data_IF_938745357688
#
_entry.id   IF_938745357688
#
_cell.length_a   1.000
_cell.length_b   1.000
_cell.length_c   1.000
_cell.angle_alpha   90.00
_cell.angle_beta   90.00
_cell.angle_gamma   90.00
#
_symmetry.space_group_name_H-M   'P 1'
#
loop_
_entity.id
_entity.type
_entity.pdbx_description
1 polymer ?
#
# COMPACT_ATOMS: atom_id res chain seq x y z
N UNK A 1 -12.96 40.37 6.38
CA UNK A 1 -13.76 39.27 5.64
C UNK A 1 -13.36 39.21 4.01
N UNK A 2 -12.09 39.08 3.90
CA UNK A 2 -11.66 38.63 2.60
C UNK A 2 -11.95 36.90 2.01
N UNK A 3 -13.15 36.68 1.30
CA UNK A 3 -13.40 35.25 1.12
C UNK A 3 -11.80 34.94 -0.22
N UNK A 4 -11.26 33.97 0.26
CA UNK A 4 -11.16 33.67 -0.56
C UNK A 4 -11.42 31.96 -1.62
N UNK A 5 -11.85 32.74 -2.79
CA UNK A 5 -12.11 31.22 -3.73
C UNK A 5 -11.36 30.18 -3.80
N UNK A 6 -11.87 29.07 -3.19
CA UNK A 6 -11.08 27.55 -3.38
C UNK A 6 -11.55 27.55 -4.42
N UNK A 7 -10.10 27.37 -5.59
CA UNK A 7 -10.94 27.03 -6.60
C UNK A 7 -10.28 25.14 -6.52
N UNK A 8 -11.61 24.51 -6.56
CA UNK A 8 -11.67 23.22 -7.02
C UNK A 8 -11.32 22.44 -8.41
N UNK A 9 -9.89 21.71 -8.81
CA UNK A 9 -9.46 21.63 -9.59
C UNK A 9 -9.46 20.04 -9.25
N UNK A 10 -9.88 19.10 -10.67
CA UNK A 10 -9.62 17.69 -10.23
C UNK A 10 -8.68 17.59 -10.75
N UNK A 11 -8.30 16.84 -9.43
CA UNK A 11 -6.60 16.44 -9.24
C UNK A 11 -6.16 15.27 -9.95
N UNK A 12 -6.42 15.37 -11.54
CA UNK A 12 -6.27 14.17 -12.59
C UNK A 12 -4.61 14.10 -12.76
N UNK A 13 -3.32 13.78 -11.89
CA UNK A 13 -1.89 14.35 -12.06
C UNK A 13 -1.44 12.76 -11.17
N UNK A 14 -1.90 11.45 -11.32
CA UNK A 14 -0.90 10.56 -11.12
C UNK A 14 -1.06 8.85 -11.90
N UNK A 15 -2.21 9.34 -12.35
CA UNK A 15 -2.29 8.31 -13.78
C UNK A 15 -1.58 8.40 -14.87
N UNK A 16 -0.76 9.47 -14.85
CA UNK A 16 0.08 9.41 -16.26
C UNK A 16 1.59 8.73 -16.35
N UNK A 17 2.22 8.27 -15.38
CA UNK A 17 3.80 8.04 -15.05
C UNK A 17 3.74 6.61 -15.47
N UNK A 18 2.68 5.73 -15.38
CA UNK A 18 2.47 4.23 -15.88
C UNK A 18 1.39 3.96 -17.07
N UNK A 19 1.15 4.70 -18.32
CA UNK A 19 1.10 4.16 -19.04
C UNK A 19 2.20 3.23 -19.59
N UNK A 20 1.51 1.79 -19.32
CA UNK A 20 2.59 0.76 -19.41
C UNK A 20 1.78 -0.07 -20.68
N UNK A 21 2.30 1.07 -21.55
CA UNK A 21 2.28 0.34 -23.42
C UNK A 21 2.18 -1.03 -22.92
N UNK A 22 1.47 -1.63 -23.84
CA UNK A 22 1.29 -3.55 -24.15
C UNK A 22 2.48 -4.07 -24.50
N UNK A 23 3.35 -3.47 -24.35
CA UNK A 23 4.59 -4.46 -24.49
C UNK A 23 4.18 -5.74 -24.25
N UNK A 24 3.39 -7.08 -25.08
CA UNK A 24 4.04 -8.35 -24.84
C UNK A 24 5.54 -8.21 -24.56
N UNK A 25 6.24 -7.93 -23.62
CA UNK A 25 7.99 -8.94 -23.41
C UNK A 25 7.27 -10.21 -23.14
N UNK A 26 7.90 -10.94 -23.64
CA UNK A 26 7.81 -12.48 -23.56
C UNK A 26 8.87 -12.35 -22.12
N UNK A 27 8.45 -12.53 -21.48
CA UNK A 27 9.65 -12.84 -20.56
C UNK A 27 9.00 -14.12 -19.88
N UNK A 28 9.90 -15.26 -19.78
CA UNK A 28 9.98 -16.39 -19.43
C UNK A 28 9.81 -16.31 -18.19
N UNK A 29 8.36 -16.32 -17.66
CA UNK A 29 8.63 -16.69 -16.20
C UNK A 29 9.12 -17.79 -15.62
N UNK A 30 10.15 -17.38 -15.30
CA UNK A 30 10.81 -18.39 -14.09
C UNK A 30 9.51 -19.16 -13.06
N UNK A 31 9.29 -20.45 -13.88
CA UNK A 31 8.19 -21.24 -13.03
C UNK A 31 9.40 -21.93 -11.70
N UNK A 32 9.24 -20.66 -10.71
CA UNK A 32 10.54 -21.44 -9.59
C UNK A 32 9.05 -22.00 -8.69
N UNK A 33 8.52 -22.80 -8.50
CA UNK A 33 7.69 -24.01 -8.26
C UNK A 33 8.09 -23.23 -6.37
N UNK A 34 6.89 -22.95 -6.44
CA UNK A 34 7.04 -22.46 -4.67
C UNK A 34 6.68 -23.17 -3.63
N UNK A 35 7.57 -23.45 -2.80
CA UNK A 35 7.36 -24.25 -1.59
C UNK A 35 6.11 -24.43 -0.71
N UNK A 36 5.93 -25.52 -0.34
CA UNK A 36 4.20 -25.49 0.79
C UNK A 36 4.36 -24.13 1.13
N UNK A 37 5.42 -24.00 2.31
CA UNK A 37 5.47 -22.76 2.73
C UNK A 37 5.41 -20.88 2.72
N UNK A 38 6.46 -21.02 1.45
CA UNK A 38 6.28 -20.20 0.65
C UNK A 38 4.73 -19.53 -0.42
N UNK A 39 3.87 -20.55 -0.25
CA UNK A 39 2.35 -20.27 -1.48
C UNK A 39 1.73 -19.88 -0.44
N UNK A 40 2.26 -20.76 1.04
CA UNK A 40 1.26 -20.30 2.09
C UNK A 40 1.41 -18.78 2.56
N UNK A 41 2.47 -18.55 2.80
CA UNK A 41 3.05 -16.72 3.09
C UNK A 41 2.38 -16.26 1.81
N UNK A 42 2.33 -16.52 0.53
CA UNK A 42 1.82 -15.52 -0.65
C UNK A 42 0.36 -15.36 -0.10
N UNK A 43 -0.16 -16.50 -0.48
CA UNK A 43 -1.50 -16.82 0.17
C UNK A 43 -2.01 -15.72 1.21
N UNK A 44 -1.50 -15.49 2.20
CA UNK A 44 -1.71 -15.11 4.09
C UNK A 44 -1.62 -13.36 3.40
N UNK A 45 -0.80 -13.25 2.09
CA UNK A 45 -0.13 -11.73 1.88
C UNK A 45 -1.55 -11.19 0.94
N UNK A 46 -1.98 -11.83 0.17
CA UNK A 46 -2.20 -11.99 -1.03
C UNK A 46 -3.91 -11.49 -0.28
N UNK A 47 -4.93 -12.06 0.81
CA UNK A 47 -5.84 -11.99 1.57
C UNK A 47 -5.55 -10.62 2.53
N UNK A 48 -4.77 -10.62 3.28
CA UNK A 48 -4.40 -9.04 3.64
C UNK A 48 -4.32 -7.86 2.99
N UNK A 49 -3.83 -8.08 1.65
CA UNK A 49 -4.12 -7.25 0.35
C UNK A 49 -5.44 -6.30 0.46
N UNK A 50 -6.43 -7.89 0.31
CA UNK A 50 -7.88 -7.75 0.44
C UNK A 50 -8.53 -6.43 1.84
N UNK A 51 -7.96 -6.50 2.87
CA UNK A 51 -9.07 -5.48 3.56
C UNK A 51 -8.27 -4.38 3.49
N UNK A 52 -9.70 -3.65 3.46
CA UNK A 52 -9.47 -2.28 3.42
C UNK A 52 -8.99 -1.53 4.92
N UNK A 53 -8.65 -0.12 4.80
CA UNK A 53 -8.77 0.60 6.06
C UNK A 53 -10.23 0.98 6.49
N UNK A 54 -10.59 0.58 7.58
CA UNK A 54 -11.89 1.23 7.96
C UNK A 54 -11.59 1.98 9.43
N UNK A 55 -12.17 3.62 9.00
CA UNK A 55 -12.14 3.78 10.16
C UNK A 55 -12.69 3.85 11.29
N UNK A 56 -13.89 2.79 11.22
CA UNK A 56 -14.86 2.75 12.74
C UNK A 56 -13.94 1.31 13.31
N UNK A 57 -13.34 0.66 12.53
CA UNK A 57 -12.33 -0.49 13.12
C UNK A 57 -11.40 0.13 14.51
N UNK A 58 -11.55 -0.58 15.42
CA UNK A 58 -10.52 -0.06 16.58
C UNK A 58 -9.55 -0.74 16.46
N UNK A 59 -9.17 -1.76 15.92
CA UNK A 59 -7.73 -2.28 15.50
C UNK A 59 -6.82 -1.15 14.73
N UNK A 60 -7.78 -0.81 13.79
CA UNK A 60 -7.06 -0.20 12.68
C UNK A 60 -6.65 1.33 12.66
N UNK A 61 -7.71 1.52 14.03
CA UNK A 61 -7.77 3.06 14.87
C UNK A 61 -6.34 3.08 15.85
N UNK A 62 -5.83 1.75 16.49
CA UNK A 62 -4.95 1.62 17.06
C UNK A 62 -3.20 1.13 16.26
N UNK A 63 -3.91 0.78 15.50
CA UNK A 63 -2.31 0.65 14.50
C UNK A 63 -2.02 2.53 13.81
N UNK A 64 -3.23 3.08 13.63
CA UNK A 64 -3.07 4.71 12.75
C UNK A 64 -2.46 5.77 14.24
N UNK A 65 -3.03 5.59 15.39
CA UNK A 65 -2.38 5.63 16.78
C UNK A 65 -0.97 5.44 16.91
N UNK A 66 -0.56 3.90 17.01
CA UNK A 66 0.59 3.47 16.74
C UNK A 66 1.48 3.85 15.80
N UNK A 67 1.20 4.48 15.04
CA UNK A 67 2.11 5.27 14.09
C UNK A 67 2.49 6.39 14.30
N UNK A 68 1.50 7.25 14.99
CA UNK A 68 2.03 8.53 15.44
C UNK A 68 2.88 8.34 16.54
N UNK A 69 2.48 7.67 17.92
CA UNK A 69 3.28 7.73 18.83
C UNK A 69 4.89 7.65 18.46
N UNK A 70 5.14 6.21 17.22
CA UNK A 70 6.09 5.67 16.80
C UNK A 70 6.67 7.37 15.83
N UNK A 71 6.39 8.06 15.42
CA UNK A 71 6.86 9.08 14.45
C UNK A 71 7.11 10.20 15.23
N UNK A 72 6.07 10.58 16.35
CA UNK A 72 6.50 11.70 17.49
C UNK A 72 5.79 11.40 18.56
N UNK A 73 6.72 10.85 19.24
CA UNK A 73 7.38 10.51 20.64
C UNK A 73 6.71 11.24 21.89
N UNK A 74 7.51 12.25 21.23
CA UNK A 74 7.24 13.62 22.55
C UNK A 74 5.97 14.83 21.85
N UNK A 75 5.05 14.27 21.25
CA UNK A 75 4.09 15.16 20.39
C UNK A 75 2.96 14.35 20.80
N UNK A 76 2.17 15.40 22.03
CA UNK A 76 0.22 15.19 22.05
C UNK A 76 -0.17 14.92 20.95
N UNK A 77 -0.84 13.62 21.10
CA UNK A 77 -1.68 12.84 19.77
C UNK A 77 -3.09 13.82 20.37
N UNK A 78 -3.69 14.71 19.22
CA UNK A 78 -5.22 15.37 19.20
C UNK A 78 -5.94 14.62 18.97
N UNK A 79 -5.98 13.31 17.94
CA UNK A 79 -7.05 12.30 17.76
C UNK A 79 -6.63 12.13 16.20
N UNK A 80 -7.83 10.91 15.34
CA UNK A 80 -7.38 10.55 14.76
C UNK A 80 -7.82 11.03 13.46
N UNK A 81 -8.09 12.23 13.45
CA UNK A 81 -8.71 13.19 13.03
C UNK A 81 -7.91 14.63 13.31
N UNK A 82 -6.88 14.95 12.53
CA UNK A 82 -6.41 16.71 13.27
C UNK A 82 -5.78 16.78 11.98
N UNK A 83 -5.47 18.30 12.01
CA UNK A 83 -4.12 19.00 11.41
C UNK A 83 -2.64 18.40 11.08
N UNK A 84 -2.46 17.54 12.96
CA UNK A 84 -0.72 17.25 12.87
C UNK A 84 -0.56 16.21 11.87
N UNK A 85 -1.69 15.67 11.50
CA UNK A 85 -0.99 14.74 10.28
C UNK A 85 -0.48 15.32 9.34
N UNK A 86 -0.60 16.77 8.96
CA UNK A 86 -0.12 17.03 7.43
C UNK A 86 1.55 16.86 8.17
N UNK A 87 1.91 17.09 9.23
CA UNK A 87 3.14 17.11 9.87
C UNK A 87 3.92 15.50 9.49
N UNK A 88 3.39 14.73 9.48
CA UNK A 88 4.03 13.58 8.85
C UNK A 88 3.89 13.20 7.05
N UNK A 89 2.96 14.37 6.41
CA UNK A 89 2.93 13.80 4.97
C UNK A 89 2.20 13.45 4.66
N UNK A 90 0.67 13.45 5.53
CA UNK A 90 -0.36 12.62 5.24
C UNK A 90 -1.10 13.95 3.85
N UNK A 91 -1.83 13.36 3.26
CA UNK A 91 -2.49 14.77 2.44
C UNK A 91 -3.42 15.43 2.86
N UNK A 92 -4.29 15.09 3.74
CA UNK A 92 -5.08 16.07 4.53
C UNK A 92 -5.44 15.48 6.29
N UNK A 93 -6.02 16.29 6.92
CA UNK A 93 -5.97 16.26 8.85
C UNK A 93 -6.72 14.82 8.47
N UNK A 94 -7.17 14.18 7.95
CA UNK A 94 -7.39 12.96 8.10
C UNK A 94 -6.74 11.47 7.32
N UNK A 95 -6.06 10.79 7.99
CA UNK A 95 -5.29 9.60 6.78
C UNK A 95 -6.05 8.55 6.73
N UNK A 96 -7.63 8.49 6.50
CA UNK A 96 -8.16 7.08 6.24
C UNK A 96 -8.12 7.19 4.62
N UNK A 97 -8.45 8.62 4.39
CA UNK A 97 -8.55 9.37 2.77
C UNK A 97 -7.27 8.80 2.09
N UNK A 98 -6.30 8.34 2.47
CA UNK A 98 -4.76 8.37 1.67
C UNK A 98 -4.84 6.61 1.69
N UNK A 99 -5.78 5.92 2.21
CA UNK A 99 -5.57 4.44 2.14
C UNK A 99 -6.05 3.51 1.12
N UNK A 100 -7.09 4.23 0.35
CA UNK A 100 -7.92 4.23 -0.36
C UNK A 100 -7.31 2.87 -1.61
N UNK A 101 -6.39 3.60 -2.23
CA UNK A 101 -5.32 3.00 -3.35
C UNK A 101 -4.78 1.08 -2.44
N UNK A 102 -4.69 1.20 -1.82
CA UNK A 102 -3.79 0.04 -0.96
C UNK A 102 -4.11 -0.31 0.02
N UNK A 103 -5.08 0.13 0.72
CA UNK A 103 -6.19 -0.67 1.97
C UNK A 103 -4.73 -0.50 3.55
N UNK A 104 -5.03 -1.63 4.68
CA UNK A 104 -4.62 -1.20 5.61
C UNK A 104 -3.30 -1.57 5.72
N UNK A 105 -2.72 -2.73 4.73
CA UNK A 105 -1.64 -3.23 4.68
C UNK A 105 -0.22 -2.38 4.68
N UNK A 106 -0.45 -0.94 3.62
CA UNK A 106 0.52 0.05 3.71
C UNK A 106 0.44 0.82 4.84
N UNK A 107 -0.85 1.28 6.09
CA UNK A 107 -0.44 1.21 7.31
C UNK A 107 0.25 0.45 8.07
N UNK A 108 0.33 -0.96 7.61
CA UNK A 108 1.06 -2.08 8.54
C UNK A 108 2.36 -1.69 8.05
N UNK A 109 2.99 -1.51 6.86
CA UNK A 109 4.14 -1.56 6.12
C UNK A 109 5.03 -0.38 6.90
N UNK A 110 4.35 0.91 6.97
CA UNK A 110 4.61 1.76 8.08
C UNK A 110 4.85 2.24 9.01
N UNK A 111 4.11 0.97 10.18
CA UNK A 111 4.23 1.23 11.50
C UNK A 111 5.58 -0.38 11.66
N UNK A 112 5.52 -1.33 10.70
CA UNK A 112 6.61 -2.19 10.33
C UNK A 112 7.67 -0.83 10.51
N UNK A 113 7.89 -0.77 10.08
CA UNK A 113 9.55 0.21 9.47
C UNK A 113 9.56 1.14 10.50
N UNK A 114 8.60 1.69 11.23
CA UNK A 114 9.17 2.11 12.33
C UNK A 114 9.58 1.65 13.11
N UNK A 115 8.91 0.16 13.87
CA UNK A 115 9.03 0.04 14.90
C UNK A 115 10.22 -0.79 15.02
N UNK A 116 10.97 -1.22 13.57
CA UNK A 116 11.68 -2.32 13.37
C UNK A 116 13.20 -1.71 13.13
N UNK A 117 13.23 -0.62 12.22
CA UNK A 117 13.85 0.60 11.52
C UNK A 117 14.33 2.01 11.90
N UNK A 118 13.74 2.45 13.20
CA UNK A 118 13.09 3.76 13.81
C UNK A 118 14.27 4.72 13.31
N UNK A 119 15.61 4.80 13.35
CA UNK A 119 16.40 5.37 13.10
C UNK A 119 16.77 6.11 11.39
N UNK A 120 16.33 4.81 10.38
CA UNK A 120 16.10 5.56 8.93
C UNK A 120 15.19 5.69 9.24
N UNK A 121 13.58 5.60 9.99
CA UNK A 121 12.38 5.84 9.79
C UNK A 121 12.46 7.77 9.89
N UNK A 122 13.24 8.49 11.24
CA UNK A 122 13.40 8.65 11.32
C UNK A 122 14.00 9.89 10.53
N UNK A 123 15.29 9.58 10.24
CA UNK A 123 16.11 10.09 9.07
C UNK A 123 15.27 10.56 7.77
N UNK A 124 14.04 9.59 7.72
CA UNK A 124 13.69 9.89 6.49
C UNK A 124 11.94 11.03 6.79
N UNK A 125 11.48 10.77 7.55
CA UNK A 125 10.49 11.73 8.55
C UNK A 125 10.86 12.92 8.15
N UNK A 126 12.06 13.42 9.04
CA UNK A 126 12.86 14.52 9.29
C UNK A 126 13.69 14.85 8.26
N UNK A 127 13.74 14.15 7.24
CA UNK A 127 14.28 14.78 6.03
C UNK A 127 16.27 15.05 6.36
N UNK A 128 16.46 14.00 7.00
CA UNK A 128 18.15 14.71 7.48
C UNK A 128 19.10 14.13 6.91
N UNK A 129 20.17 14.80 6.19
CA UNK A 129 21.19 14.45 5.44
C UNK A 129 20.85 14.84 3.83
N UNK A 130 19.65 15.28 3.40
CA UNK A 130 19.84 15.97 2.23
C UNK A 130 19.69 17.41 1.93
N UNK A 131 19.98 17.92 0.97
CA UNK A 131 20.05 19.59 0.57
C UNK A 131 18.47 19.95 0.74
N UNK A 132 18.04 20.15 1.29
CA UNK A 132 16.23 20.54 1.56
C UNK A 132 15.46 21.14 0.62
N UNK A 133 15.80 21.70 -0.07
CA UNK A 133 15.74 22.06 -1.26
C UNK A 133 15.65 20.88 -2.91
N UNK A 134 16.02 19.49 -2.87
CA UNK A 134 15.74 18.91 -3.41
C UNK A 134 14.70 17.25 -3.42
N UNK A 135 14.67 17.61 -1.73
CA UNK A 135 14.16 16.28 -1.08
C UNK A 135 13.12 16.51 -0.52
N UNK A 136 11.74 17.28 -1.17
CA UNK A 136 10.72 17.34 -0.70
C UNK A 136 9.59 16.01 -1.41
N UNK A 137 8.97 15.26 -0.44
CA UNK A 137 8.21 14.62 -0.44
C UNK A 137 7.76 14.60 0.97
N UNK A 138 6.03 14.06 0.53
CA UNK A 138 5.19 14.09 1.59
C UNK A 138 5.67 12.35 2.44
N UNK A 139 6.20 12.34 3.54
CA UNK A 139 6.82 11.24 3.92
C UNK A 139 5.68 9.60 4.02
N UNK A 140 4.23 9.86 4.72
CA UNK A 140 3.49 9.18 4.53
C UNK A 140 2.75 8.42 3.40
N UNK A 141 2.54 9.46 2.73
CA UNK A 141 2.05 9.32 1.22
C UNK A 141 3.06 8.68 0.41
N UNK A 142 4.65 8.76 0.36
CA UNK A 142 5.12 8.45 -0.13
C UNK A 142 5.31 6.83 0.33
N UNK A 143 5.53 6.56 1.77
CA UNK A 143 5.50 5.25 1.98
C UNK A 143 4.06 4.92 1.28
N UNK A 144 2.73 4.98 1.40
CA UNK A 144 2.15 3.90 0.57
C UNK A 144 2.28 3.75 -0.82
N UNK A 145 2.79 5.00 -1.35
CA UNK A 145 3.46 4.50 -2.92
C UNK A 145 4.32 3.87 -3.20
N UNK A 146 5.02 3.26 -2.05
CA UNK A 146 5.89 2.40 -2.38
C UNK A 146 5.15 1.03 -1.96
N UNK A 147 4.31 1.09 -0.81
CA UNK A 147 3.62 0.01 -0.80
C UNK A 147 2.91 -0.69 -1.95
N UNK A 148 1.87 0.27 -2.48
CA UNK A 148 1.30 0.18 -3.91
C UNK A 148 2.23 -0.30 -5.23
N UNK A 149 3.74 0.39 -4.95
CA UNK A 149 4.95 -0.48 -6.22
C UNK A 149 4.90 -1.83 -6.04
N UNK A 150 5.22 -2.22 -4.50
CA UNK A 150 5.71 -3.21 -4.33
C UNK A 150 4.71 -4.60 -4.82
N UNK A 151 3.21 -3.85 -4.29
CA UNK A 151 2.28 -4.84 -4.54
C UNK A 151 2.14 -5.16 -6.20
N UNK A 152 2.08 -4.12 -6.91
CA UNK A 152 2.19 -4.10 -8.44
C UNK A 152 3.73 -4.95 -9.04
N UNK A 153 4.80 -4.81 -8.69
CA UNK A 153 5.98 -4.99 -8.51
C UNK A 153 5.92 -6.67 -8.52
N UNK A 154 5.55 -7.01 -7.44
CA UNK A 154 5.47 -8.28 -7.26
C UNK A 154 4.41 -9.27 -7.32
N UNK A 155 3.47 -8.23 -8.13
CA UNK A 155 2.26 -9.02 -9.27
C UNK A 155 1.08 -10.16 -7.94
N UNK A 156 1.29 -9.27 -6.73
CA UNK A 156 0.41 -9.67 -5.72
C UNK A 156 -1.00 -9.63 -5.75
N UNK A 157 -1.61 -9.00 -6.80
CA UNK A 157 -2.91 -9.35 -6.61
C UNK A 157 -3.35 -9.80 -8.04
N UNK A 158 -2.62 -10.29 -8.84
CA UNK A 158 -2.82 -11.37 -10.04
C UNK A 158 -3.26 -13.01 -8.74
N UNK A 159 -4.29 -12.81 -9.48
CA UNK A 159 -5.18 -14.00 -8.38
C UNK A 159 -4.71 -15.45 -9.37
N UNK A 160 -3.51 -15.66 -9.65
CA UNK A 160 -2.82 -16.42 -11.21
C UNK A 160 -1.96 -17.21 -10.27
N UNK A 161 -1.49 -18.65 -9.68
CA UNK A 161 -1.40 -19.77 -9.77
C UNK A 161 -2.80 -20.62 -9.71
N UNK A 162 -3.03 -20.77 -11.28
CA UNK A 162 -3.61 -21.68 -11.67
C UNK A 162 -3.04 -22.76 -11.26
N UNK A 163 -3.71 -23.58 -10.17
CA UNK A 163 -3.78 -25.22 -9.72
C UNK A 163 -4.35 -25.58 -11.30
N UNK A 164 -3.66 -25.75 -12.23
CA UNK A 164 -3.61 -26.71 -13.34
C UNK A 164 -3.96 -28.31 -12.41
N UNK A 165 -4.79 -28.54 -12.10
CA UNK A 165 -5.40 -30.10 -11.40
C UNK A 165 -6.57 -30.43 -11.52
N UNK A 166 -7.16 -30.41 -12.51
CA UNK A 166 -8.38 -31.23 -12.63
C UNK A 166 -8.44 -31.01 -14.53
N UNK A 167 -8.08 -31.42 -15.32
CA UNK A 167 -8.67 -32.12 -16.69
C UNK A 167 -8.08 -33.15 -17.16
N UNK A 168 -8.28 -34.40 -16.23
CA UNK A 168 -8.09 -35.43 -17.21
C UNK A 168 -9.07 -36.98 -16.19
N UNK A 169 -10.23 -37.43 -16.81
CA UNK A 169 -10.82 -38.27 -17.27
C UNK A 169 -11.97 -37.33 -17.45
N UNK A 170 -13.03 -37.57 -18.69
CA UNK A 170 -14.75 -38.01 -18.89
C UNK A 170 -14.33 -38.07 -20.12
N UNK A 171 -14.19 -38.50 -21.16
CA UNK A 171 -14.48 -39.18 -22.47
C UNK A 171 -15.94 -40.01 -22.00
N UNK A 172 -16.87 -39.56 -22.02
CA UNK A 172 -18.43 -40.11 -22.25
C UNK A 172 -18.44 -40.71 -23.75
N UNK A 173 -18.06 -41.59 -24.08
CA UNK A 173 -18.72 -42.29 -25.38
C UNK A 173 -20.23 -42.64 -25.75
N UNK A 174 -20.45 -41.69 -26.80
CA UNK A 174 -21.96 -41.62 -27.33
C UNK A 174 -21.77 -42.89 -28.12
N UNK A 175 -22.17 -44.10 -27.76
CA UNK A 175 -22.59 -45.06 -28.97
C UNK A 175 -24.05 -45.09 -29.62
N UNK A 176 -24.17 -44.51 -30.76
CA UNK A 176 -25.93 -44.66 -31.02
C UNK A 176 -26.35 -46.23 -31.22
N UNK A 177 -27.47 -46.52 -30.59
CA UNK A 177 -28.23 -47.17 -31.37
C UNK A 177 -29.69 -46.62 -31.39
#
# INVERSE_FOLDING_TARGET
MVVANAMVGPRSWVGGLFNRSSNKRNEKFIDYPLCPLQEQRLQRLQERLQVPFEETRPDHQEALRALWHAAFPNIAFKGLISEQWKEMGWQGPNPSTDFRGCGLISLENLLFFSRTYPASFHRLLFKQGGKRAAWEYPFAVAGINVSFMLIQMLDLSSGGITSNKDSVGKRAVFRRH
#
